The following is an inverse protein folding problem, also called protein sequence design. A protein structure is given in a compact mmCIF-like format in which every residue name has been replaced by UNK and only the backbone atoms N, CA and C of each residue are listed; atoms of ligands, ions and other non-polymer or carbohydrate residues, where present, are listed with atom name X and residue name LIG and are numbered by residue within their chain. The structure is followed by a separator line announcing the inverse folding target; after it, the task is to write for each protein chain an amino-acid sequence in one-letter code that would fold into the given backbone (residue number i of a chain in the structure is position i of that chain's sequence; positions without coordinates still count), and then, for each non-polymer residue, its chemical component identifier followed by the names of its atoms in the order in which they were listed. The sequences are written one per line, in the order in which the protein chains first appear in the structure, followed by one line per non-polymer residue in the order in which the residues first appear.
data_IF_330234841030
#
_entry.id   IF_330234841030
#
_cell.length_a   1.000
_cell.length_b   1.000
_cell.length_c   1.000
_cell.angle_alpha   90.00
_cell.angle_beta   90.00
_cell.angle_gamma   90.00
#
_symmetry.space_group_name_H-M   'P 1'
#
loop_
_entity.id
_entity.type
_entity.pdbx_description
1 polymer ?
#
# COMPACT_ATOMS: atom_id res chain seq x y z
N UNK A 1 19.66 -4.86 14.37
CA UNK A 1 18.16 -5.58 15.04
C UNK A 1 17.61 -5.62 13.83
N UNK A 2 16.92 -7.11 13.84
CA UNK A 2 15.83 -7.11 12.31
C UNK A 2 15.12 -8.15 13.12
N UNK A 3 13.75 -8.14 12.58
CA UNK A 3 13.00 -8.68 12.72
C UNK A 3 11.72 -8.09 13.68
N UNK A 4 10.80 -7.63 12.59
CA UNK A 4 9.81 -8.02 12.93
C UNK A 4 8.84 -8.08 11.93
N UNK A 5 8.56 -9.55 12.04
CA UNK A 5 7.73 -10.55 10.93
C UNK A 5 6.47 -10.24 12.20
N UNK A 6 5.58 -9.44 11.31
CA UNK A 6 3.94 -9.77 11.81
C UNK A 6 3.22 -10.17 10.77
N UNK A 7 2.75 -11.47 11.22
CA UNK A 7 1.99 -12.42 10.66
C UNK A 7 0.36 -11.49 10.26
N UNK A 8 -0.80 -11.76 9.52
CA UNK A 8 -2.05 -10.95 9.17
C UNK A 8 -3.22 -11.29 10.31
N UNK A 9 -2.76 -9.92 11.71
CA UNK A 9 -3.71 -9.30 12.29
C UNK A 9 -3.97 -8.41 11.57
N UNK A 10 -4.87 -7.51 11.33
CA UNK A 10 -5.53 -6.62 10.82
C UNK A 10 -4.87 -5.54 11.15
N UNK A 11 -3.99 -5.33 11.05
CA UNK A 11 -2.73 -4.18 11.29
C UNK A 11 -2.84 -3.07 10.36
N UNK A 12 -3.83 -1.68 10.61
CA UNK A 12 -3.95 -0.72 9.68
C UNK A 12 -2.48 0.06 9.90
N UNK A 13 -1.70 1.04 8.90
CA UNK A 13 -0.78 1.16 9.05
C UNK A 13 -0.86 2.24 8.12
N UNK A 14 -0.21 3.43 8.87
CA UNK A 14 0.02 4.95 8.52
C UNK A 14 0.31 4.74 6.35
N UNK A 15 -0.65 5.37 5.75
CA UNK A 15 -0.20 5.51 4.43
C UNK A 15 1.07 6.06 3.93
N UNK A 16 2.01 6.70 5.17
CA UNK A 16 3.19 7.26 4.75
C UNK A 16 3.81 5.64 4.89
N UNK A 17 3.75 5.14 6.11
CA UNK A 17 4.38 3.99 6.12
C UNK A 17 4.69 2.88 4.57
N UNK A 18 3.54 3.01 4.62
CA UNK A 18 3.22 1.66 3.32
C UNK A 18 3.81 2.32 2.25
N UNK A 19 3.75 3.58 1.96
CA UNK A 19 4.39 4.39 1.00
C UNK A 19 5.66 3.91 0.96
N UNK A 20 6.72 4.53 1.79
CA UNK A 20 7.90 4.31 2.71
C UNK A 20 8.18 2.90 1.95
N UNK A 21 7.65 1.85 2.36
CA UNK A 21 7.62 0.64 2.30
C UNK A 21 7.17 -0.11 0.99
N UNK A 22 6.71 0.71 -0.07
CA UNK A 22 5.87 0.40 -1.04
C UNK A 22 6.57 -0.33 -1.94
N UNK A 23 7.49 -0.56 -2.18
CA UNK A 23 8.89 -1.00 -3.26
C UNK A 23 8.79 -2.36 -2.53
N UNK A 24 8.85 -2.18 -1.36
CA UNK A 24 9.24 -4.34 -0.63
C UNK A 24 8.18 -4.96 -0.24
N UNK A 25 6.99 -3.93 0.25
CA UNK A 25 5.87 -4.67 0.60
C UNK A 25 4.70 -5.36 -0.99
N UNK A 26 4.83 -4.35 -1.70
CA UNK A 26 3.50 -4.41 -2.97
C UNK A 26 4.57 -4.38 -4.56
N UNK A 27 5.96 -4.56 -4.46
CA UNK A 27 6.45 -4.52 -5.53
C UNK A 27 6.43 -3.53 -6.30
N UNK A 28 5.90 -2.11 -6.20
CA UNK A 28 5.65 -1.05 -6.46
C UNK A 28 6.04 0.41 -6.17
N UNK A 29 6.57 1.49 -7.23
CA UNK A 29 7.14 2.80 -6.86
C UNK A 29 6.36 3.54 -5.73
N UNK A 30 6.74 4.29 -4.61
CA UNK A 30 5.89 4.96 -3.75
C UNK A 30 4.79 6.13 -4.42
N UNK A 31 4.81 6.08 -5.55
CA UNK A 31 4.49 7.10 -6.43
C UNK A 31 2.91 6.53 -7.48
N UNK A 32 3.21 5.51 -7.32
CA UNK A 32 2.38 4.39 -7.51
C UNK A 32 1.16 3.88 -6.90
N UNK A 33 1.90 3.80 -5.49
CA UNK A 33 1.03 4.04 -4.51
C UNK A 33 -0.01 5.67 -3.84
N UNK A 34 0.88 6.27 -3.84
CA UNK A 34 0.32 7.67 -3.88
C UNK A 34 -1.21 8.03 -5.16
N UNK A 35 -0.63 7.38 -5.89
CA UNK A 35 -2.12 7.56 -7.27
C UNK A 35 -3.02 6.29 -6.87
N UNK A 36 -2.43 5.29 -6.53
CA UNK A 36 -3.70 3.93 -5.73
C UNK A 36 -4.68 5.15 -4.63
N UNK A 37 -3.85 5.92 -4.24
CA UNK A 37 -4.43 6.05 -2.87
C UNK A 37 -4.85 7.90 -3.61
N UNK A 38 -4.85 8.11 -4.60
CA UNK A 38 -5.21 9.35 -5.40
C UNK A 38 -6.91 9.37 -5.27
N UNK A 39 -7.52 10.31 -4.09
CA UNK A 39 -9.10 10.87 -3.86
C UNK A 39 -9.63 9.67 -2.73
N UNK A 40 -8.61 8.91 -1.76
CA UNK A 40 -8.91 7.75 -0.93
C UNK A 40 -8.59 8.88 0.34
N UNK A 41 -9.73 9.56 0.86
CA UNK A 41 -9.53 10.04 2.34
C UNK A 41 -9.10 9.12 3.51
N UNK A 42 -8.31 8.44 3.52
CA UNK A 42 -8.08 7.53 4.42
C UNK A 42 -6.15 7.67 5.02
N UNK A 43 -5.94 7.88 6.18
CA UNK A 43 -5.12 8.19 6.85
C UNK A 43 -4.19 6.62 6.94
N UNK A 44 -4.95 5.79 7.52
CA UNK A 44 -4.37 4.20 7.53
C UNK A 44 -5.20 3.31 7.15
N UNK A 45 -4.81 2.20 6.41
CA UNK A 45 -5.50 1.07 6.05
C UNK A 45 -4.26 0.16 6.12
N UNK A 46 -4.97 -1.00 5.66
CA UNK A 46 -4.57 -2.30 5.99
C UNK A 46 -3.78 -3.02 4.48
N UNK A 47 -2.16 -3.70 4.81
CA UNK A 47 -1.92 -3.69 3.50
C UNK A 47 -2.77 -4.89 2.46
N UNK A 48 -3.53 -5.39 2.82
CA UNK A 48 -4.41 -5.77 2.14
C UNK A 48 -5.41 -4.68 0.99
N UNK A 49 -5.57 -3.79 1.72
CA UNK A 49 -6.78 -2.92 1.16
C UNK A 49 -5.38 -2.24 0.23
N UNK A 50 -4.48 -1.59 0.42
CA UNK A 50 -3.44 -1.05 -0.36
C UNK A 50 -3.25 -1.64 -1.30
N UNK A 51 -3.20 -3.37 -1.31
CA UNK A 51 -2.86 -4.14 -2.73
C UNK A 51 -3.82 -4.05 -3.29
N UNK A 52 -4.99 -3.83 -3.17
CA UNK A 52 -5.75 -4.21 -3.53
C UNK A 52 -6.23 -2.66 -4.84
N UNK A 53 -6.17 -1.36 -3.78
CA UNK A 53 -6.13 -0.51 -4.68
C UNK A 53 -5.04 -0.07 -5.58
N UNK A 54 -3.95 -0.80 -5.38
CA UNK A 54 -2.56 -0.50 -6.02
C UNK A 54 -3.37 -1.48 -7.41
N UNK A 55 -3.65 -2.82 -6.97
CA UNK A 55 -4.21 -3.47 -8.22
C UNK A 55 -5.33 -2.95 -9.40
N UNK A 56 -5.85 -2.75 -8.55
CA UNK A 56 -7.44 -1.63 -9.04
C UNK A 56 -6.59 -0.43 -10.08
N UNK A 57 -5.91 0.35 -9.88
CA UNK A 57 -5.36 1.64 -10.32
C UNK A 57 -4.25 1.03 -10.98
N UNK A 58 -3.56 0.11 -11.27
CA UNK A 58 -2.77 -0.60 -12.21
C UNK A 58 -3.18 -1.33 -13.03
N UNK A 59 -4.62 -1.65 -13.07
CA UNK A 59 -5.26 -2.23 -13.91
C UNK A 59 -5.91 -1.18 -14.81
N UNK A 60 -6.69 0.15 -14.25
CA UNK A 60 -7.33 1.10 -14.65
C UNK A 60 -6.39 1.86 -15.78
N UNK A 61 -4.98 1.86 -15.59
CA UNK A 61 -4.38 2.36 -16.74
C UNK A 61 -3.68 1.89 -17.77
N UNK A 62 -4.17 0.62 -18.01
CA UNK A 62 -3.93 -0.40 -19.31
C UNK A 62 -5.08 -0.25 -20.41
N UNK A 63 -5.48 0.48 -20.27
CA UNK A 63 -6.55 0.82 -21.72
C UNK A 63 -6.24 1.80 -22.40
#
# INVERSE_FOLDING_TARGET
MAEKKEQPSISRYPVEELAANAQALFDVKPEVLAGALHGVEVAEMSVSEAKALIRKFLREKVK
#
